data_IF_932736768066
#
_entry.id   IF_932736768066
#
_cell.length_a   1.000
_cell.length_b   1.000
_cell.length_c   1.000
_cell.angle_alpha   90.00
_cell.angle_beta   90.00
_cell.angle_gamma   90.00
#
_symmetry.space_group_name_H-M   'P 1'
#
loop_
_entity.id
_entity.type
_entity.pdbx_description
1 polymer ?
#
# COMPACT_ATOMS: atom_id res chain seq x y z
N UNK A 1 -2.72 13.89 -6.24
CA UNK A 1 -2.11 12.07 -5.58
C UNK A 1 -0.70 12.34 -5.70
N UNK A 2 0.34 12.08 -5.48
CA UNK A 2 1.79 11.49 -5.90
C UNK A 2 1.54 10.19 -6.63
N UNK A 3 1.20 10.07 -7.59
CA UNK A 3 1.54 8.47 -8.55
C UNK A 3 2.52 7.82 -7.80
N UNK A 4 2.70 6.71 -7.39
CA UNK A 4 4.04 5.81 -6.83
C UNK A 4 4.79 5.19 -7.95
N UNK A 5 5.92 5.79 -8.48
CA UNK A 5 6.30 4.95 -9.53
C UNK A 5 6.94 4.32 -9.46
N UNK A 6 6.91 2.80 -10.31
CA UNK A 6 7.10 1.45 -9.85
C UNK A 6 8.61 1.34 -9.97
N UNK A 7 9.62 2.37 -11.18
CA UNK A 7 10.51 2.82 -11.03
C UNK A 7 11.49 2.95 -9.69
N UNK A 8 10.76 4.29 -8.94
CA UNK A 8 11.03 4.70 -7.82
C UNK A 8 11.23 3.43 -6.36
N UNK A 9 10.59 2.44 -6.94
CA UNK A 9 10.19 1.55 -6.02
C UNK A 9 11.22 0.42 -6.19
N UNK A 10 11.46 0.46 -7.19
CA UNK A 10 12.34 -0.53 -8.16
C UNK A 10 13.97 -0.02 -7.63
N UNK A 11 14.09 1.18 -7.76
CA UNK A 11 15.80 1.73 -7.30
C UNK A 11 15.90 2.02 -5.92
N UNK A 12 14.73 1.86 -5.33
CA UNK A 12 15.09 2.12 -4.19
C UNK A 12 15.55 0.73 -3.03
N UNK A 13 17.12 0.57 -2.52
CA UNK A 13 17.86 -0.39 -1.90
C UNK A 13 17.53 -0.52 -1.03
N UNK A 14 16.55 0.40 -0.26
CA UNK A 14 16.09 0.22 0.86
C UNK A 14 14.51 -0.51 1.43
N UNK A 15 14.12 -0.90 -0.12
CA UNK A 15 12.96 -2.08 -0.07
C UNK A 15 13.39 -3.08 -0.44
N UNK A 16 13.31 -4.18 0.45
CA UNK A 16 13.03 -5.58 -0.05
C UNK A 16 11.84 -5.78 -1.12
N UNK A 17 12.50 -6.44 -2.21
CA UNK A 17 11.54 -7.15 -3.63
C UNK A 17 11.97 -8.31 -3.65
N UNK A 18 10.71 -8.92 -4.07
CA UNK A 18 11.20 -10.40 -4.73
C UNK A 18 10.50 -10.62 -5.82
N UNK A 19 10.38 -11.00 -7.30
CA UNK A 19 9.84 -11.11 -8.13
C UNK A 19 9.10 -12.52 -8.16
N UNK A 20 7.78 -12.78 -8.46
CA UNK A 20 6.62 -13.58 -7.62
C UNK A 20 5.66 -14.12 -8.73
N UNK A 21 5.40 -15.09 -9.77
CA UNK A 21 4.35 -15.20 -10.76
C UNK A 21 4.45 -14.05 -11.64
N UNK A 22 5.57 -13.71 -12.30
CA UNK A 22 5.89 -12.63 -12.99
C UNK A 22 5.86 -11.13 -12.47
N UNK A 23 5.44 -10.98 -11.75
CA UNK A 23 5.12 -9.45 -10.78
C UNK A 23 5.87 -9.55 -9.56
N UNK A 24 6.34 -8.23 -9.52
CA UNK A 24 7.27 -7.28 -8.53
C UNK A 24 6.18 -7.39 -6.59
N UNK A 25 6.51 -8.35 -6.22
CA UNK A 25 6.36 -8.07 -4.62
C UNK A 25 7.23 -7.31 -3.97
N UNK A 26 6.76 -5.73 -3.29
CA UNK A 26 7.60 -5.36 -2.37
C UNK A 26 7.22 -5.45 -0.90
N UNK A 27 8.31 -5.52 0.37
CA UNK A 27 7.69 -5.10 1.55
C UNK A 27 7.64 -4.45 1.87
N UNK A 28 6.29 -4.58 2.26
CA UNK A 28 4.79 -3.48 2.92
C UNK A 28 5.94 -2.15 4.10
N UNK A 29 6.42 -3.07 4.59
CA UNK A 29 7.04 -2.44 6.37
C UNK A 29 7.67 -1.28 5.30
N UNK A 30 8.95 -1.63 4.42
CA UNK A 30 10.13 -1.09 3.88
C UNK A 30 9.93 -0.04 2.67
N UNK A 31 8.36 -0.25 2.19
CA UNK A 31 7.60 0.87 1.35
C UNK A 31 6.89 1.81 2.15
N UNK A 32 5.84 1.37 3.41
CA UNK A 32 5.45 2.18 4.47
C UNK A 32 6.57 3.22 5.05
N UNK A 33 7.57 2.64 5.46
CA UNK A 33 8.68 3.47 5.46
C UNK A 33 9.41 4.79 4.77
N UNK A 34 9.73 4.32 3.52
CA UNK A 34 10.32 4.60 2.67
C UNK A 34 9.07 5.72 1.76
N UNK A 35 7.85 5.54 2.21
CA UNK A 35 6.96 6.83 1.98
C UNK A 35 6.07 7.61 2.51
N UNK A 36 6.45 7.04 4.33
CA UNK A 36 6.36 7.93 5.53
C UNK A 36 4.81 7.97 5.17
N UNK A 37 4.08 6.63 5.05
CA UNK A 37 2.92 6.85 5.14
C UNK A 37 2.59 5.38 5.62
N UNK A 38 1.28 4.93 6.85
CA UNK A 38 0.59 4.31 6.92
C UNK A 38 -0.11 3.33 5.63
N UNK A 39 0.45 1.88 5.82
CA UNK A 39 0.01 1.12 4.49
C UNK A 39 -1.06 -0.36 5.15
N UNK A 40 -1.41 -0.54 6.47
CA UNK A 40 -1.96 -1.35 7.22
C UNK A 40 -3.17 -1.70 5.95
N UNK A 41 -3.61 -0.86 5.72
CA UNK A 41 -4.70 -1.48 5.06
C UNK A 41 -4.53 -2.24 3.47
N UNK A 42 -3.12 -2.06 3.38
CA UNK A 42 -2.96 -2.93 1.66
C UNK A 42 -3.45 -4.63 1.78
N UNK A 43 -3.92 -5.06 0.89
CA UNK A 43 -3.98 -6.36 0.90
C UNK A 43 -2.56 -6.76 0.90
N UNK A 44 -2.01 -7.83 1.55
CA UNK A 44 -0.57 -7.77 1.56
C UNK A 44 -0.74 -10.27 1.59
N UNK A 45 0.36 -10.26 0.85
CA UNK A 45 1.00 -11.80 0.80
C UNK A 45 2.03 -12.15 1.04
N UNK A 46 2.11 -13.78 1.77
CA UNK A 46 3.54 -13.70 2.45
C UNK A 46 4.08 -14.03 1.67
N UNK A 47 5.13 -13.77 1.49
CA UNK A 47 6.63 -14.15 0.52
C UNK A 47 7.74 -14.43 1.26
N UNK A 48 8.63 -15.78 0.89
CA UNK A 48 9.83 -16.13 1.26
C UNK A 48 11.16 -15.26 0.63
N UNK A 49 11.25 -13.87 1.63
CA UNK A 49 12.73 -13.27 0.77
C UNK A 49 13.79 -13.75 1.91
N UNK A 50 14.88 -14.32 0.83
CA UNK A 50 15.90 -14.53 2.08
C UNK A 50 16.04 -15.09 2.91
N UNK A 51 14.93 -16.30 3.40
CA UNK A 51 14.98 -17.19 4.04
C UNK A 51 13.83 -17.17 5.29
N UNK A 52 12.86 -15.80 5.32
CA UNK A 52 12.02 -15.28 5.78
C UNK A 52 11.02 -15.05 5.41
N UNK A 53 9.76 -15.52 5.99
CA UNK A 53 8.57 -15.13 5.75
C UNK A 53 8.47 -13.45 5.75
N UNK A 54 8.38 -12.96 4.79
CA UNK A 54 7.67 -11.36 4.92
C UNK A 54 6.39 -10.79 4.00
N UNK A 55 5.69 -10.03 4.77
CA UNK A 55 4.75 -9.69 4.44
C UNK A 55 4.83 -8.76 3.15
N UNK A 56 4.53 -8.81 2.15
CA UNK A 56 4.59 -8.20 0.62
C UNK A 56 3.49 -7.88 0.10
N UNK A 57 2.95 -7.01 -0.95
CA UNK A 57 2.41 -6.83 -1.71
C UNK A 57 2.73 -6.06 -2.88
N UNK A 58 1.88 -6.06 -4.15
CA UNK A 58 2.09 -5.50 -5.86
C UNK A 58 2.17 -3.80 -5.38
N UNK A 59 2.69 -3.37 -6.41
CA UNK A 59 2.08 -1.68 -6.48
C UNK A 59 0.63 -1.24 -6.97
N UNK A 60 0.07 -2.52 -7.42
CA UNK A 60 -1.59 -1.98 -7.69
C UNK A 60 -2.53 -1.92 -6.15
N UNK A 61 -2.04 -3.35 -5.37
CA UNK A 61 -2.24 -3.15 -3.76
C UNK A 61 -1.97 -1.84 -2.67
N UNK A 62 -0.83 -1.87 -3.29
CA UNK A 62 0.00 -0.68 -2.87
C UNK A 62 -0.74 1.08 -2.66
N UNK A 63 -1.29 1.16 -4.23
CA UNK A 63 -1.99 2.14 -4.88
C UNK A 63 -3.44 2.20 -4.27
N UNK A 64 -3.77 0.56 -4.52
CA UNK A 64 -5.32 0.32 -4.09
C UNK A 64 -5.45 1.02 -2.22
N UNK A 65 -4.53 0.32 -1.19
CA UNK A 65 -4.66 0.89 0.15
C UNK A 65 -4.26 2.24 0.52
N UNK A 66 -3.55 2.73 -0.41
CA UNK A 66 -3.58 4.28 -0.30
C UNK A 66 -4.98 5.21 -0.77
N UNK A 67 -5.10 4.65 -1.85
CA UNK A 67 -6.71 5.21 -1.81
C UNK A 67 -7.83 4.42 -1.05
N UNK A 68 -7.57 5.43 0.35
CA UNK A 68 -8.44 5.96 1.13
C UNK A 68 -9.97 5.40 0.10
N UNK A 69 -10.94 4.83 0.37
CA UNK A 69 -12.10 4.60 0.01
C UNK A 69 -12.75 5.98 0.25
N UNK A 70 -13.14 6.45 -1.24
CA UNK A 70 -13.77 7.77 -1.03
C UNK A 70 -15.06 7.51 -0.39
N UNK A 71 -14.65 7.72 1.25
CA UNK A 71 -16.43 8.03 1.72
C UNK A 71 -17.82 8.34 0.51
N UNK A 72 -18.73 6.40 0.71
CA UNK A 72 -19.46 7.03 0.04
C UNK A 72 -20.51 8.36 0.16
N UNK A 73 -21.20 8.96 -0.78
CA UNK A 73 -21.88 9.99 -0.49
C UNK A 73 -22.96 9.99 0.57
N UNK A 74 -22.88 8.82 0.73
CA UNK A 74 -23.96 7.98 1.70
C UNK A 74 -23.34 8.17 3.43
N UNK A 75 -22.24 8.16 2.77
CA UNK A 75 -21.58 8.62 4.70
C UNK A 75 -21.51 9.39 4.88
N UNK A 76 -20.56 10.46 3.99
CA UNK A 76 -20.47 11.83 3.90
C UNK A 76 -22.05 12.74 4.45
N UNK A 77 -23.29 12.69 3.91
CA UNK A 77 -24.27 12.81 4.34
C UNK A 77 -24.62 12.70 5.91
N UNK A 78 -24.16 11.36 5.97
CA UNK A 78 -24.43 11.14 7.77
C UNK A 78 -23.67 11.76 8.68
N UNK A 79 -22.23 12.45 7.80
CA UNK A 79 -21.53 13.16 9.03
C UNK A 79 -22.23 14.80 8.66
N UNK A 80 -22.69 15.50 7.65
CA UNK A 80 -23.19 16.55 7.65
C UNK A 80 -24.28 16.61 8.55
N UNK A 81 -25.10 14.99 8.77
CA UNK A 81 -26.20 15.68 9.79
C UNK A 81 -25.99 15.46 11.31
N UNK A 82 -24.66 14.88 11.65
CA UNK A 82 -24.45 14.66 12.93
C UNK A 82 -23.41 15.81 13.43
N UNK A 83 -23.12 16.61 12.11
CA UNK A 83 -21.94 17.70 13.08
C UNK A 83 -23.02 19.27 12.66
N UNK A 84 -24.63 19.01 12.42
CA UNK A 84 -25.43 20.15 12.47
C UNK A 84 -26.18 20.24 13.82
N UNK A 85 -25.20 19.87 14.77
CA UNK A 85 -26.31 20.27 15.98
C UNK A 85 -25.53 21.24 17.21
#
# INVERSE_FOLDING_TARGET
MLKLKKEELLNNEAVKKIQFDNDWYFNVEDVAKAINEDLSNVETITLPIGGEYIKTATLENIEKGRKQEELSEFNKALLKMRNKK
#
